data_IF_086141879334
#
_entry.id   IF_086141879334
#
_cell.length_a   1.000
_cell.length_b   1.000
_cell.length_c   1.000
_cell.angle_alpha   90.00
_cell.angle_beta   90.00
_cell.angle_gamma   90.00
#
_symmetry.space_group_name_H-M   'P 1'
#
loop_
_entity.id
_entity.type
_entity.pdbx_description
1 polymer ?
#
# COMPACT_ATOMS: atom_id res chain seq x y z
N UNK A 1 -58.38 46.84 69.31
CA UNK A 1 -58.08 47.17 67.72
C UNK A 1 -57.96 46.52 67.07
N UNK A 2 -58.89 45.55 65.76
CA UNK A 2 -58.75 46.08 64.68
C UNK A 2 -57.62 45.96 63.94
N UNK A 3 -57.73 44.93 62.30
CA UNK A 3 -58.89 45.00 61.70
C UNK A 3 -58.63 43.51 61.02
N UNK A 4 -59.74 43.12 60.38
CA UNK A 4 -59.36 42.52 58.07
C UNK A 4 -58.58 42.51 57.51
N UNK A 5 -58.27 41.53 56.51
CA UNK A 5 -59.78 40.67 56.20
C UNK A 5 -58.82 39.87 54.88
N UNK A 6 -59.58 38.64 54.44
CA UNK A 6 -58.91 37.76 53.35
C UNK A 6 -57.82 37.67 52.56
N UNK A 7 -57.28 36.44 51.40
CA UNK A 7 -57.67 35.91 50.48
C UNK A 7 -57.56 33.86 51.10
N UNK A 8 -58.01 33.12 50.10
CA UNK A 8 -58.35 32.71 48.61
C UNK A 8 -57.51 31.62 48.41
N UNK A 9 -58.06 30.63 47.83
CA UNK A 9 -57.57 29.35 46.97
C UNK A 9 -56.52 29.36 46.65
N UNK A 10 -55.29 28.06 46.46
CA UNK A 10 -54.86 28.00 45.07
C UNK A 10 -54.96 26.39 45.02
N UNK A 11 -54.65 26.01 44.09
CA UNK A 11 -55.15 24.35 43.57
C UNK A 11 -53.73 23.45 43.62
N UNK A 12 -53.30 22.49 44.11
CA UNK A 12 -52.22 21.34 44.23
C UNK A 12 -51.84 21.11 42.73
N UNK A 13 -51.29 21.70 42.41
CA UNK A 13 -50.53 21.50 40.87
C UNK A 13 -49.42 19.69 40.94
N UNK A 14 -50.17 19.31 40.99
CA UNK A 14 -48.83 17.83 40.37
C UNK A 14 -47.89 17.79 39.43
N UNK A 15 -46.67 18.29 39.94
CA UNK A 15 -45.64 18.33 38.67
C UNK A 15 -45.50 17.42 38.16
N UNK A 16 -46.02 16.37 37.42
CA UNK A 16 -45.41 15.89 36.48
C UNK A 16 -44.06 16.41 35.61
N UNK A 17 -43.04 15.48 35.99
CA UNK A 17 -41.65 15.88 35.15
C UNK A 17 -42.23 14.66 33.57
N UNK A 18 -42.99 15.56 32.17
CA UNK A 18 -42.75 14.96 31.02
C UNK A 18 -41.29 15.30 30.45
N UNK A 19 -40.88 13.97 30.05
CA UNK A 19 -39.70 14.04 29.09
C UNK A 19 -40.06 14.50 28.75
N UNK A 20 -39.66 16.00 27.78
CA UNK A 20 -39.58 16.39 26.59
C UNK A 20 -38.78 15.62 25.70
N UNK A 21 -39.46 14.88 25.13
CA UNK A 21 -38.75 14.61 23.26
C UNK A 21 -38.44 15.16 22.63
N UNK A 22 -37.65 15.86 22.71
CA UNK A 22 -37.25 16.74 21.45
C UNK A 22 -37.12 16.08 20.47
N UNK A 23 -38.16 16.75 19.48
CA UNK A 23 -38.37 15.60 18.33
C UNK A 23 -37.00 16.87 17.50
N UNK A 24 -35.74 16.03 17.61
CA UNK A 24 -34.92 16.86 16.84
C UNK A 24 -34.65 15.77 14.89
N UNK A 25 -35.99 15.66 14.36
CA UNK A 25 -36.15 15.36 13.15
C UNK A 25 -35.92 16.71 12.26
N UNK A 26 -34.39 17.23 12.10
CA UNK A 26 -34.21 18.24 11.52
C UNK A 26 -34.63 17.62 10.22
N UNK A 27 -35.27 18.23 9.31
CA UNK A 27 -35.96 18.19 8.01
C UNK A 27 -34.92 18.05 7.75
N UNK A 28 -35.43 16.50 6.57
CA UNK A 28 -34.53 15.69 5.53
C UNK A 28 -34.03 16.53 4.34
N UNK A 29 -33.26 16.56 4.15
CA UNK A 29 -32.24 16.99 2.75
C UNK A 29 -33.12 16.40 1.49
N UNK A 30 -32.96 17.50 0.53
CA UNK A 30 -33.35 16.92 -0.82
C UNK A 30 -32.38 16.93 -1.99
N UNK A 31 -32.48 16.29 -2.69
CA UNK A 31 -31.30 16.73 -4.13
C UNK A 31 -31.23 15.95 -5.07
N UNK A 32 -29.78 15.43 -5.38
CA UNK A 32 -29.53 14.26 -7.03
C UNK A 32 -28.30 13.71 -6.47
N UNK A 33 -27.79 12.47 -6.98
CA UNK A 33 -26.75 11.87 -7.28
C UNK A 33 -26.12 12.02 -8.31
N UNK A 34 -26.76 12.57 -9.23
CA UNK A 34 -26.99 12.41 -10.89
C UNK A 34 -27.26 14.21 -10.99
N UNK A 35 -26.26 14.32 -12.14
CA UNK A 35 -26.25 15.67 -12.81
C UNK A 35 -27.44 16.15 -13.87
N UNK A 36 -27.53 16.90 -14.74
CA UNK A 36 -28.59 17.26 -15.33
C UNK A 36 -28.56 16.45 -16.86
N UNK A 37 -27.54 15.52 -17.09
CA UNK A 37 -27.70 14.98 -18.20
C UNK A 37 -28.25 13.09 -17.39
N UNK A 38 -28.59 12.74 -16.48
CA UNK A 38 -28.57 11.69 -15.49
C UNK A 38 -27.28 10.68 -15.68
N UNK A 39 -26.19 11.27 -15.43
CA UNK A 39 -24.81 10.99 -15.12
C UNK A 39 -24.52 10.71 -13.79
N UNK A 40 -23.98 10.04 -13.23
CA UNK A 40 -23.45 10.01 -11.52
C UNK A 40 -22.57 10.38 -11.62
N UNK A 41 -22.64 11.86 -10.51
CA UNK A 41 -21.89 13.07 -9.81
C UNK A 41 -20.54 11.69 -9.43
N UNK A 42 -19.30 12.82 -9.48
CA UNK A 42 -17.95 11.64 -9.69
C UNK A 42 -17.74 11.15 -7.95
N UNK A 43 -17.08 10.14 -8.46
CA UNK A 43 -17.14 8.36 -7.21
C UNK A 43 -15.56 8.82 -7.15
N UNK A 44 -15.08 8.32 -5.72
CA UNK A 44 -14.19 7.67 -5.62
C UNK A 44 -14.04 6.40 -4.62
N UNK A 45 -13.57 5.52 -5.38
CA UNK A 45 -12.92 3.81 -4.15
C UNK A 45 -12.36 4.24 -3.41
N UNK A 46 -12.26 4.17 -2.48
CA UNK A 46 -11.32 3.70 -1.20
C UNK A 46 -11.01 2.16 -0.62
N UNK A 47 -9.63 1.79 -0.50
CA UNK A 47 -9.44 0.95 -0.42
C UNK A 47 -9.26 -0.50 -1.22
N UNK A 48 -9.15 -1.81 -0.75
CA UNK A 48 -9.05 -2.34 -2.01
C UNK A 48 -9.78 -3.89 -0.93
N UNK A 49 -11.14 -4.25 -1.82
CA UNK A 49 -12.00 -5.34 -1.58
C UNK A 49 -11.54 -6.78 -2.35
N UNK A 50 -11.13 -7.58 -0.95
CA UNK A 50 -11.29 -8.96 -1.04
C UNK A 50 -11.79 -9.91 -1.23
N UNK A 51 -12.03 -10.89 -1.66
CA UNK A 51 -13.31 -11.97 -0.99
C UNK A 51 -12.91 -12.58 -0.48
N UNK A 52 -13.98 -12.95 0.76
CA UNK A 52 -14.27 -13.62 1.99
C UNK A 52 -13.08 -12.46 3.37
N UNK A 53 -12.89 -11.21 3.06
CA UNK A 53 -12.61 -9.91 4.32
C UNK A 53 -13.49 -9.30 4.25
N UNK A 54 -13.57 -8.75 6.02
CA UNK A 54 -14.44 -7.98 6.56
C UNK A 54 -13.46 -7.21 6.09
N UNK A 55 -14.68 -6.06 5.95
CA UNK A 55 -14.42 -4.85 5.07
C UNK A 55 -14.26 -3.67 6.59
N UNK A 56 -13.20 -2.91 6.83
CA UNK A 56 -12.58 -1.86 7.02
C UNK A 56 -12.75 -0.50 7.47
N UNK A 57 -12.42 0.61 7.92
CA UNK A 57 -12.39 1.77 7.69
C UNK A 57 -12.01 2.84 6.36
N UNK A 58 -11.10 1.53 5.91
CA UNK A 58 -10.22 1.95 4.76
C UNK A 58 -10.94 1.57 3.53
N UNK A 59 -12.29 0.94 3.91
CA UNK A 59 -13.13 0.59 2.56
C UNK A 59 -14.37 1.21 2.48
N UNK A 60 -14.46 2.26 1.35
CA UNK A 60 -15.56 3.28 1.09
C UNK A 60 -15.79 3.89 0.08
N UNK A 61 -16.87 4.31 -0.24
CA UNK A 61 -16.88 5.50 -1.44
C UNK A 61 -16.99 6.54 -1.22
N UNK A 62 -16.53 7.52 -1.98
CA UNK A 62 -16.69 8.70 -1.13
C UNK A 62 -17.78 9.54 -2.43
N UNK A 63 -19.17 9.58 -2.63
CA UNK A 63 -19.91 9.93 -3.32
C UNK A 63 -20.18 11.51 -3.60
N UNK A 64 -20.37 12.01 -4.47
CA UNK A 64 -20.70 13.39 -4.86
C UNK A 64 -22.27 13.75 -4.64
N UNK A 65 -22.82 14.41 -4.44
CA UNK A 65 -24.30 14.67 -4.07
C UNK A 65 -24.31 16.36 -4.83
N UNK A 66 -25.65 16.70 -5.77
CA UNK A 66 -25.93 17.82 -5.92
C UNK A 66 -27.34 17.89 -4.40
N UNK A 67 -26.61 19.14 -3.75
CA UNK A 67 -28.26 19.20 -2.55
C UNK A 67 -29.03 20.77 -3.14
N UNK A 68 -29.98 20.44 -3.09
CA UNK A 68 -31.38 21.52 -3.23
C UNK A 68 -31.67 21.74 -1.85
N UNK A 69 -32.38 21.10 -0.90
CA UNK A 69 -32.44 21.69 0.37
C UNK A 69 -31.76 20.78 1.38
N UNK A 70 -31.24 22.18 2.56
CA UNK A 70 -30.39 21.92 3.57
C UNK A 70 -31.13 20.45 4.63
N UNK A 71 -30.83 19.72 5.02
CA UNK A 71 -31.62 19.01 5.91
C UNK A 71 -30.69 17.79 6.73
N UNK A 72 -31.06 16.82 7.34
CA UNK A 72 -30.63 15.57 7.39
C UNK A 72 -30.86 14.39 6.48
N UNK A 73 -29.41 13.90 5.99
CA UNK A 73 -29.53 13.02 5.19
C UNK A 73 -28.99 11.15 5.44
N UNK A 74 -29.31 10.52 5.16
CA UNK A 74 -29.01 9.03 4.43
C UNK A 74 -29.07 9.08 3.34
N UNK A 75 -27.44 7.98 2.98
CA UNK A 75 -27.03 7.86 1.69
C UNK A 75 -26.92 6.30 2.05
N UNK A 76 -26.87 5.44 0.98
CA UNK A 76 -27.01 4.11 0.92
C UNK A 76 -26.78 3.45 -0.44
N UNK A 77 -25.73 2.25 -0.48
CA UNK A 77 -26.47 1.13 -1.42
C UNK A 77 -27.41 0.19 -0.73
N UNK A 78 -27.98 -0.07 -1.84
CA UNK A 78 -28.00 -2.45 -2.33
C UNK A 78 -27.09 -3.15 -1.39
N UNK A 79 -27.33 -4.00 -1.09
CA UNK A 79 -26.36 -5.43 -0.18
C UNK A 79 -25.75 -6.05 -1.66
N UNK A 80 -24.92 -6.09 -2.01
CA UNK A 80 -24.43 -6.69 -2.91
C UNK A 80 -23.20 -7.66 -2.36
N UNK A 81 -22.71 -8.82 -2.83
CA UNK A 81 -21.84 -9.80 -2.84
C UNK A 81 -21.73 -9.61 -1.27
N UNK A 82 -22.43 -9.60 -0.49
CA UNK A 82 -22.22 -9.68 1.15
C UNK A 82 -21.91 -8.47 1.84
N UNK A 83 -21.85 -7.42 1.48
CA UNK A 83 -21.46 -6.25 1.31
C UNK A 83 -22.61 -4.86 1.02
N UNK A 84 -22.51 -3.84 2.11
CA UNK A 84 -22.51 -2.81 1.48
C UNK A 84 -22.53 -1.51 1.69
N UNK A 85 -23.02 -0.05 1.22
CA UNK A 85 -22.39 1.17 1.80
C UNK A 85 -23.42 1.95 2.15
N UNK A 86 -22.73 2.95 3.18
CA UNK A 86 -23.68 4.04 3.61
C UNK A 86 -23.03 5.18 4.69
N UNK A 87 -23.59 6.09 4.64
CA UNK A 87 -23.34 7.40 5.14
C UNK A 87 -24.50 8.06 5.83
N UNK A 88 -24.17 8.61 6.82
CA UNK A 88 -25.79 9.83 7.48
C UNK A 88 -25.10 10.42 8.19
N UNK A 89 -25.67 12.02 8.11
CA UNK A 89 -25.29 13.41 8.88
C UNK A 89 -26.42 14.48 8.14
N UNK A 90 -26.16 15.37 8.16
CA UNK A 90 -26.85 16.97 7.73
C UNK A 90 -25.95 17.59 7.10
N UNK A 91 -26.78 18.68 5.91
CA UNK A 91 -26.02 19.54 5.10
C UNK A 91 -26.54 21.15 5.99
N UNK A 92 -25.72 21.82 6.73
CA UNK A 92 -25.90 23.50 7.04
C UNK A 92 -26.40 24.20 5.67
N UNK A 93 -25.77 23.49 4.51
CA UNK A 93 -26.46 24.73 3.06
C UNK A 93 -26.89 24.11 1.78
N UNK A 94 -27.47 24.22 1.31
CA UNK A 94 -27.52 23.85 -0.59
C UNK A 94 -25.88 23.88 -1.52
N UNK A 95 -25.99 22.96 -2.54
CA UNK A 95 -24.73 22.58 -2.69
C UNK A 95 -24.31 21.58 -3.39
N UNK A 96 -23.08 21.41 -3.83
CA UNK A 96 -22.31 20.30 -4.03
C UNK A 96 -21.32 20.25 -2.91
N UNK A 97 -21.62 18.75 -2.54
CA UNK A 97 -21.13 18.06 -1.39
C UNK A 97 -20.57 16.62 -1.85
N UNK A 98 -19.35 16.41 -0.94
CA UNK A 98 -18.70 15.00 -1.29
C UNK A 98 -19.11 14.19 0.24
N UNK A 99 -19.85 13.16 0.04
CA UNK A 99 -20.25 12.30 1.20
C UNK A 99 -19.49 10.74 1.47
N UNK A 100 -18.92 10.89 2.59
CA UNK A 100 -18.12 9.50 2.94
C UNK A 100 -19.47 8.19 2.54
N UNK A 101 -19.13 7.67 1.99
CA UNK A 101 -19.80 5.71 2.23
C UNK A 101 -18.84 5.08 2.96
N UNK A 102 -19.03 4.59 4.03
CA UNK A 102 -18.32 3.38 4.50
C UNK A 102 -19.15 2.01 3.77
N UNK A 103 -17.80 1.38 3.82
CA UNK A 103 -18.13 0.07 3.72
C UNK A 103 -18.31 -1.10 4.96
N UNK A 104 -19.44 -1.88 5.29
CA UNK A 104 -19.93 -2.94 5.98
C UNK A 104 -20.34 -4.51 4.90
N UNK A 105 -20.05 -5.26 6.00
CA UNK A 105 -19.64 -6.73 5.64
C UNK A 105 -18.65 -7.23 4.86
N UNK A 106 -18.92 -8.80 4.19
CA UNK A 106 -17.43 -9.02 3.80
C UNK A 106 -18.06 -9.11 2.11
N UNK A 107 -17.16 -8.79 1.01
CA UNK A 107 -17.32 -9.86 -0.12
C UNK A 107 -17.17 -11.42 0.02
N UNK A 108 -18.02 -11.86 -0.56
CA UNK A 108 -17.98 -13.62 -0.66
C UNK A 108 -17.62 -14.13 -1.70
N UNK A 109 -17.60 -13.44 -2.97
CA UNK A 109 -16.48 -13.90 -4.39
C UNK A 109 -15.65 -12.92 -4.90
N UNK A 110 -14.75 -13.43 -5.70
CA UNK A 110 -13.94 -12.06 -6.39
C UNK A 110 -14.74 -11.81 -7.99
N UNK A 111 -14.58 -10.75 -8.25
CA UNK A 111 -15.12 -9.64 -9.48
C UNK A 111 -15.55 -8.53 -9.58
N UNK A 112 -16.66 -7.78 -10.27
CA UNK A 112 -17.12 -6.49 -10.38
C UNK A 112 -18.77 -6.18 -9.76
N UNK A 113 -18.80 -6.07 -8.57
CA UNK A 113 -20.56 -5.73 -7.95
C UNK A 113 -20.55 -4.14 -8.25
N UNK A 114 -21.45 -4.88 -8.93
CA UNK A 114 -22.50 -3.34 -9.22
C UNK A 114 -23.36 -2.84 -8.47
N UNK A 115 -23.14 -1.84 -7.25
CA UNK A 115 -24.06 -1.52 -6.43
C UNK A 115 -24.92 -0.04 -7.15
N UNK A 116 -26.05 -0.32 -6.06
CA UNK A 116 -26.74 0.91 -6.46
C UNK A 116 -26.66 2.13 -5.46
N UNK A 117 -26.78 3.24 -5.55
CA UNK A 117 -27.04 4.35 -4.53
C UNK A 117 -27.77 4.58 -4.29
N UNK A 118 -28.58 4.98 -3.20
CA UNK A 118 -29.64 5.36 -2.97
C UNK A 118 -29.53 7.14 -2.47
N UNK A 119 -30.38 8.46 -2.77
CA UNK A 119 -29.94 9.46 -2.19
C UNK A 119 -31.47 10.30 -2.80
N UNK A 120 -32.24 10.39 -1.28
CA UNK A 120 -33.54 11.24 -1.83
C UNK A 120 -34.26 10.60 -2.41
N UNK A 121 -34.64 11.10 -4.20
CA UNK A 121 -35.88 10.12 -5.21
C UNK A 121 -34.70 9.71 -6.39
N UNK A 122 -33.28 9.99 -6.30
CA UNK A 122 -32.24 9.82 -6.84
C UNK A 122 -31.20 8.58 -6.62
N UNK A 123 -30.64 7.87 -7.94
CA UNK A 123 -30.07 6.65 -7.68
C UNK A 123 -28.59 6.57 -8.46
N UNK A 124 -27.56 6.20 -8.62
CA UNK A 124 -26.33 6.13 -8.86
C UNK A 124 -25.98 4.59 -8.76
N UNK A 125 -25.27 4.28 -10.20
CA UNK A 125 -24.64 2.57 -9.65
C UNK A 125 -23.18 3.18 -9.86
N UNK A 126 -22.31 1.97 -9.24
CA UNK A 126 -20.99 2.15 -9.15
C UNK A 126 -20.55 0.46 -9.08
N UNK A 127 -19.65 0.29 -9.83
CA UNK A 127 -18.90 -1.14 -10.03
C UNK A 127 -17.60 -0.87 -8.71
N UNK A 128 -17.59 -1.74 -8.03
CA UNK A 128 -16.59 -2.02 -7.10
C UNK A 128 -15.74 -3.27 -7.69
N UNK A 129 -14.57 -3.32 -7.42
CA UNK A 129 -13.65 -4.31 -7.98
C UNK A 129 -13.35 -5.15 -6.85
N UNK A 130 -13.77 -6.21 -6.52
CA UNK A 130 -13.02 -7.11 -5.71
C UNK A 130 -12.09 -8.26 -6.36
N UNK A 131 -11.04 -8.34 -5.60
CA UNK A 131 -10.07 -9.18 -5.56
C UNK A 131 -9.85 -10.31 -5.15
N UNK A 132 -9.67 -11.45 -5.24
CA UNK A 132 -9.73 -12.86 -4.96
C UNK A 132 -9.06 -13.32 -3.77
N UNK A 133 -9.11 -13.71 -2.97
CA UNK A 133 -8.86 -14.17 -1.28
C UNK A 133 -7.16 -14.33 -1.55
N UNK A 134 -6.68 -13.31 -0.13
CA UNK A 134 -5.54 -13.80 -0.10
C UNK A 134 -4.33 -12.67 -1.44
N UNK A 135 -5.01 -11.67 -1.97
CA UNK A 135 -4.33 -10.50 -2.94
C UNK A 135 -3.81 -9.72 -2.03
N UNK A 136 -3.18 -9.55 -2.01
CA UNK A 136 -2.38 -8.08 -1.53
C UNK A 136 -1.89 -7.12 -1.94
N UNK A 137 -1.83 -5.75 -1.52
CA UNK A 137 -1.81 -4.33 -2.19
C UNK A 137 -1.36 -4.50 -3.69
N UNK A 138 -1.87 -3.35 -4.30
CA UNK A 138 -1.81 -2.97 -5.99
C UNK A 138 -1.24 -1.81 -5.60
N UNK A 139 -0.87 -1.41 -4.31
CA UNK A 139 -0.25 0.40 -3.94
C UNK A 139 0.02 0.69 -3.06
N UNK A 140 1.12 1.71 -3.51
CA UNK A 140 2.18 1.77 -2.02
C UNK A 140 3.13 1.39 -2.71
N UNK A 141 4.41 2.16 -1.56
CA UNK A 141 5.71 1.47 -2.13
C UNK A 141 6.40 0.22 -2.29
N UNK A 142 6.86 0.09 -3.53
CA UNK A 142 7.67 -1.08 -3.51
C UNK A 142 8.41 -1.33 -2.99
N UNK A 143 9.55 -0.92 -2.09
CA UNK A 143 10.06 -1.37 -0.80
C UNK A 143 10.12 -0.35 0.74
N UNK A 144 9.82 -1.31 1.27
CA UNK A 144 8.96 -1.13 2.66
C UNK A 144 10.36 -0.60 3.50
N UNK A 145 10.59 0.87 4.26
CA UNK A 145 11.39 1.41 5.38
C UNK A 145 11.12 1.54 6.27
N UNK A 146 9.65 1.43 7.01
CA UNK A 146 8.85 1.16 8.24
C UNK A 146 10.00 0.32 9.48
N UNK A 147 10.28 0.73 10.62
CA UNK A 147 10.91 -0.08 11.69
C UNK A 147 9.77 -1.31 11.60
N UNK A 148 10.76 -2.31 12.10
CA UNK A 148 10.07 -3.45 12.35
C UNK A 148 9.24 -4.22 11.16
N UNK A 149 9.25 -3.88 10.28
CA UNK A 149 8.65 -4.49 8.91
C UNK A 149 9.45 -5.39 8.59
N UNK A 150 9.02 -6.50 8.44
CA UNK A 150 9.90 -7.85 8.05
C UNK A 150 9.36 -8.55 7.38
N UNK A 151 10.62 -9.73 6.36
CA UNK A 151 9.62 -10.44 5.67
C UNK A 151 10.78 -11.60 5.56
N UNK A 152 10.00 -13.37 5.68
CA UNK A 152 10.06 -14.35 5.37
C UNK A 152 10.72 -15.38 4.29
N UNK A 153 11.78 -15.84 3.53
CA UNK A 153 11.97 -16.98 2.76
C UNK A 153 11.78 -18.11 2.85
N UNK A 154 11.81 -18.66 1.16
CA UNK A 154 12.49 -19.88 1.39
C UNK A 154 13.73 -19.91 1.02
N UNK A 155 14.52 -20.59 1.51
CA UNK A 155 15.88 -20.91 1.46
C UNK A 155 15.80 -22.18 0.47
N UNK A 156 16.82 -22.16 -0.25
CA UNK A 156 16.86 -23.42 -1.09
C UNK A 156 17.82 -24.51 -0.44
N UNK A 157 18.44 -24.34 0.83
CA UNK A 157 19.22 -25.30 1.17
C UNK A 157 17.79 -25.66 2.41
N UNK A 158 17.88 -27.38 2.49
CA UNK A 158 16.75 -27.88 2.68
C UNK A 158 16.67 -27.92 4.00
N UNK A 159 15.42 -26.95 4.63
CA UNK A 159 14.95 -26.87 5.50
C UNK A 159 14.90 -25.60 6.73
N UNK A 160 15.77 -24.90 5.65
CA UNK A 160 16.36 -22.96 5.93
C UNK A 160 15.17 -22.40 5.52
N UNK A 161 15.21 -20.94 6.02
CA UNK A 161 14.49 -19.85 6.42
C UNK A 161 15.35 -18.34 6.49
N UNK A 162 15.58 -17.68 5.52
CA UNK A 162 16.18 -16.52 5.46
C UNK A 162 14.61 -15.19 6.15
N UNK A 163 14.85 -14.73 7.43
CA UNK A 163 14.12 -13.50 7.81
C UNK A 163 14.90 -12.18 7.15
N UNK A 164 14.61 -11.06 6.94
CA UNK A 164 14.83 -9.50 6.43
C UNK A 164 13.71 -8.81 7.55
N UNK A 165 14.48 -8.16 8.74
CA UNK A 165 13.80 -7.17 9.48
C UNK A 165 14.36 -5.76 9.21
N UNK A 166 13.80 -4.61 9.25
CA UNK A 166 13.97 -3.08 9.57
C UNK A 166 14.53 -3.12 10.97
N UNK A 167 15.60 -2.49 11.33
CA UNK A 167 15.91 -2.68 13.07
C UNK A 167 16.53 -1.29 13.19
N UNK A 168 16.20 -0.29 12.97
CA UNK A 168 17.18 1.02 13.44
C UNK A 168 17.87 1.61 12.01
N UNK A 169 19.15 2.57 12.52
CA UNK A 169 19.92 2.87 11.72
C UNK A 169 21.03 2.83 11.49
N UNK A 170 22.12 2.95 10.38
CA UNK A 170 23.62 4.05 10.14
C UNK A 170 23.64 5.07 9.56
N UNK A 171 24.64 6.11 9.75
CA UNK A 171 24.86 7.03 8.55
C UNK A 171 26.61 6.65 7.86
N UNK A 172 26.35 6.84 7.29
CA UNK A 172 27.33 7.16 6.11
C UNK A 172 27.45 7.96 5.01
N UNK A 173 28.55 9.06 4.85
CA UNK A 173 28.84 10.52 4.25
C UNK A 173 27.31 10.82 4.16
N UNK A 174 26.98 11.28 4.64
CA UNK A 174 26.42 12.35 5.24
C UNK A 174 24.56 12.05 4.81
N UNK A 175 24.25 11.00 4.91
CA UNK A 175 23.10 9.88 4.87
C UNK A 175 22.86 9.21 5.83
N UNK A 176 21.62 8.71 5.97
CA UNK A 176 20.97 7.87 7.04
C UNK A 176 20.56 6.84 6.06
N UNK A 177 20.25 5.55 6.73
CA UNK A 177 20.40 4.22 5.77
C UNK A 177 19.11 3.35 7.21
N UNK A 178 18.41 2.57 6.91
CA UNK A 178 18.04 1.80 7.64
C UNK A 178 18.86 0.68 7.43
N UNK A 179 18.34 -0.18 8.58
CA UNK A 179 19.60 -1.39 8.87
C UNK A 179 18.46 -2.56 8.85
N UNK A 180 18.45 -3.03 7.38
CA UNK A 180 17.95 -4.39 6.93
C UNK A 180 18.46 -5.63 7.16
N UNK A 181 18.59 -6.33 8.82
CA UNK A 181 19.42 -7.57 8.85
C UNK A 181 18.61 -8.59 8.72
N UNK A 182 19.79 -9.71 8.34
CA UNK A 182 19.26 -11.28 8.02
C UNK A 182 19.80 -12.28 9.17
N UNK A 183 18.75 -13.15 9.23
CA UNK A 183 18.73 -14.55 9.93
C UNK A 183 18.48 -15.77 9.29
N UNK A 184 19.35 -16.51 9.17
CA UNK A 184 18.68 -18.25 8.48
C UNK A 184 18.18 -18.82 9.78
N UNK A 185 17.42 -20.12 9.71
CA UNK A 185 17.31 -20.53 11.05
C UNK A 185 17.84 -21.03 12.49
N UNK A 186 19.31 -20.75 12.51
CA UNK A 186 19.40 -20.53 13.54
C UNK A 186 19.37 -19.41 14.78
N UNK A 187 18.66 -18.73 13.39
CA UNK A 187 18.16 -16.95 14.90
C UNK A 187 19.39 -16.34 15.25
N UNK A 188 20.54 -16.32 14.77
CA UNK A 188 21.24 -15.65 14.47
C UNK A 188 21.42 -14.54 13.42
N UNK A 189 21.90 -13.61 13.55
CA UNK A 189 21.86 -12.65 12.32
C UNK A 189 23.23 -13.00 11.62
N UNK A 190 23.13 -12.83 10.19
CA UNK A 190 24.01 -13.38 9.50
C UNK A 190 24.77 -12.28 8.66
N UNK A 191 23.94 -11.44 8.19
CA UNK A 191 24.33 -10.31 7.81
C UNK A 191 23.17 -9.76 7.95
N UNK A 192 23.57 -7.92 7.24
CA UNK A 192 23.22 -6.88 7.71
C UNK A 192 23.21 -5.92 6.05
N UNK A 193 22.24 -5.56 5.30
CA UNK A 193 21.81 -4.95 3.73
C UNK A 193 21.39 -3.68 4.90
N UNK A 194 22.16 -2.20 4.41
CA UNK A 194 21.91 -0.83 4.44
C UNK A 194 21.17 -0.04 3.36
N UNK A 195 19.96 0.05 3.67
CA UNK A 195 19.12 0.38 2.60
C UNK A 195 18.31 2.24 2.82
N UNK A 196 18.04 2.62 1.98
CA UNK A 196 17.36 4.22 1.71
C UNK A 196 16.16 4.46 1.37
N UNK A 197 15.79 6.06 1.01
CA UNK A 197 14.89 6.13 0.03
C UNK A 197 15.36 7.28 0.22
N UNK A 198 15.14 8.10 -1.53
CA UNK A 198 15.22 9.54 -1.53
C UNK A 198 14.52 10.12 -2.42
N UNK A 199 13.62 11.07 -2.53
CA UNK A 199 12.30 10.91 -3.66
C UNK A 199 11.94 9.57 -3.71
N UNK A 200 11.74 9.31 -5.11
CA UNK A 200 11.43 8.38 -5.94
C UNK A 200 12.47 7.05 -5.61
N UNK A 201 13.40 7.56 -5.82
CA UNK A 201 14.65 6.24 -5.22
C UNK A 201 15.16 5.96 -4.50
N UNK A 202 15.55 4.73 -4.46
CA UNK A 202 15.75 3.44 -2.89
C UNK A 202 17.44 3.32 -3.64
N UNK A 203 18.23 3.28 -2.46
CA UNK A 203 19.35 3.13 -2.58
C UNK A 203 19.98 2.00 -1.33
N UNK A 204 20.89 1.16 -1.54
CA UNK A 204 21.56 0.74 -0.83
C UNK A 204 22.93 1.00 -0.65
N UNK A 205 24.09 0.75 0.31
CA UNK A 205 24.87 1.12 0.78
C UNK A 205 25.13 -0.06 0.64
N UNK A 206 26.59 -0.77 0.08
CA UNK A 206 27.40 -2.21 0.03
C UNK A 206 28.56 -1.94 -0.62
N UNK A 207 29.62 -2.60 -1.08
CA UNK A 207 30.63 -2.65 -1.74
C UNK A 207 30.08 -2.79 -2.81
N UNK A 208 31.30 -2.44 -3.66
CA UNK A 208 30.29 -1.71 -5.36
C UNK A 208 30.55 -2.70 -6.25
N UNK A 209 31.06 -4.42 -5.73
CA UNK A 209 31.20 -5.87 -6.37
C UNK A 209 30.60 -6.81 -5.69
N UNK A 210 29.64 -6.63 -4.52
CA UNK A 210 28.77 -7.22 -3.81
C UNK A 210 28.07 -8.35 -4.61
N UNK A 211 27.68 -7.83 -5.90
CA UNK A 211 27.05 -8.53 -6.37
C UNK A 211 27.24 -8.89 -7.93
N UNK A 212 28.52 -8.98 -8.13
CA UNK A 212 29.57 -9.48 -9.80
C UNK A 212 29.90 -10.98 -8.74
N UNK A 213 30.68 -11.69 -9.91
CA UNK A 213 31.53 -12.91 -9.66
C UNK A 213 32.77 -13.18 -8.77
N UNK A 214 33.50 -11.64 -8.57
CA UNK A 214 34.58 -11.16 -8.61
C UNK A 214 34.56 -9.77 -7.69
N UNK A 215 35.65 -9.87 -6.53
CA UNK A 215 35.98 -8.83 -5.87
C UNK A 215 37.51 -7.76 -6.23
N UNK A 216 37.27 -6.60 -5.89
CA UNK A 216 38.12 -5.35 -5.88
C UNK A 216 39.27 -5.60 -5.22
N UNK A 217 40.78 -5.71 -5.23
CA UNK A 217 41.97 -5.67 -4.67
C UNK A 217 42.10 -4.84 -3.56
N UNK A 218 40.85 -3.91 -3.54
CA UNK A 218 40.31 -2.68 -2.99
C UNK A 218 38.99 -2.37 -2.62
N UNK A 219 38.54 -2.94 -1.54
CA UNK A 219 37.03 -2.74 -1.81
C UNK A 219 35.83 -1.08 -1.85
N UNK A 220 35.74 -1.19 -2.70
CA UNK A 220 34.93 0.33 -3.27
C UNK A 220 33.40 0.74 -2.31
N UNK A 221 33.52 1.05 -1.33
CA UNK A 221 31.82 1.20 -0.94
C UNK A 221 30.87 2.58 -1.45
N UNK A 222 29.60 2.27 -1.80
CA UNK A 222 28.73 3.25 -2.24
C UNK A 222 27.39 2.61 -2.57
N UNK A 223 26.70 4.03 -2.63
CA UNK A 223 25.36 3.81 -2.84
C UNK A 223 24.43 3.73 -3.73
N UNK A 224 24.22 2.60 -3.98
CA UNK A 224 23.80 1.65 -5.37
C UNK A 224 22.34 1.75 -5.31
N UNK A 225 21.84 2.69 -6.63
CA UNK A 225 20.62 2.70 -7.07
C UNK A 225 19.69 2.13 -7.60
N UNK A 226 19.22 0.93 -6.60
CA UNK A 226 18.55 -0.44 -7.33
C UNK A 226 17.19 -0.52 -7.17
N UNK A 227 16.53 0.68 -7.15
CA UNK A 227 14.80 0.89 -7.62
C UNK A 227 14.56 1.90 -7.52
N UNK A 228 13.05 2.41 -8.00
CA UNK A 228 12.62 3.88 -8.32
C UNK A 228 11.06 3.39 -8.25
N UNK A 229 9.92 4.39 -7.69
CA UNK A 229 9.02 4.38 -7.95
C UNK A 229 8.77 5.45 -8.75
N UNK A 230 7.26 4.61 -9.36
CA UNK A 230 7.03 5.02 -10.75
C UNK A 230 7.57 4.38 -12.46
N UNK A 231 7.92 3.33 -12.33
CA UNK A 231 8.50 2.23 -13.40
C UNK A 231 7.61 2.29 -14.08
N UNK A 232 7.86 1.64 -15.12
CA UNK A 232 6.99 1.21 -17.01
C UNK A 232 8.01 0.21 -17.55
N UNK A 233 7.46 -0.55 -17.93
CA UNK A 233 8.27 -1.72 -18.30
C UNK A 233 8.95 -1.61 -19.45
N UNK A 234 9.85 -2.07 -19.45
CA UNK A 234 11.28 -1.54 -20.67
C UNK A 234 12.05 -0.48 -20.20
N UNK A 235 11.82 0.53 -18.73
CA UNK A 235 12.71 1.16 -18.20
C UNK A 235 13.97 0.96 -18.02
N UNK A 236 14.97 1.27 -18.09
CA UNK A 236 16.21 0.87 -17.61
C UNK A 236 17.29 2.05 -17.02
N UNK A 237 18.60 1.54 -16.08
CA UNK A 237 18.99 2.60 -15.83
C UNK A 237 20.72 2.24 -15.54
N UNK A 238 21.73 2.84 -15.48
CA UNK A 238 22.88 2.08 -14.86
C UNK A 238 23.31 2.96 -13.42
N UNK A 239 24.14 1.73 -12.84
CA UNK A 239 25.07 2.54 -12.00
C UNK A 239 26.74 3.43 -12.71
N UNK A 240 26.98 4.02 -11.91
CA UNK A 240 28.49 4.70 -12.12
C UNK A 240 29.34 3.66 -12.41
N UNK A 241 30.03 4.03 -13.23
CA UNK A 241 31.25 3.31 -13.52
C UNK A 241 32.27 3.41 -12.13
N UNK A 242 32.84 1.49 -11.59
CA UNK A 242 33.63 1.69 -10.49
C UNK A 242 34.66 1.03 -11.46
N UNK A 243 35.87 1.50 -10.87
CA UNK A 243 37.58 1.09 -11.30
C UNK A 243 38.11 0.68 -10.19
N UNK A 244 38.77 -0.20 -10.09
CA UNK A 244 40.06 -0.65 -9.01
C UNK A 244 41.11 -2.00 -10.06
N UNK A 245 41.53 -2.75 -9.65
CA UNK A 245 42.12 -4.06 -9.48
C UNK A 245 41.46 -5.16 -9.17
N UNK A 246 41.54 -6.57 -9.77
CA UNK A 246 41.11 -7.97 -9.84
C UNK A 246 42.76 -8.50 -10.06
N UNK A 247 43.46 -9.16 -8.60
CA UNK A 247 44.88 -10.19 -8.99
C UNK A 247 45.55 -8.89 -10.01
N UNK A 248 45.62 -7.57 -9.32
CA UNK A 248 46.38 -6.42 -10.54
C UNK A 248 45.97 -6.45 -11.68
N UNK A 249 45.05 -6.61 -11.83
CA UNK A 249 44.53 -6.73 -13.38
C UNK A 249 43.83 -5.24 -13.31
N UNK A 250 43.35 -4.26 -14.12
CA UNK A 250 42.76 -3.18 -14.26
C UNK A 250 41.71 -3.34 -14.97
N UNK A 251 40.71 -3.66 -13.90
CA UNK A 251 39.26 -3.72 -14.33
C UNK A 251 38.07 -2.71 -13.85
N UNK A 252 36.97 -2.56 -14.71
CA UNK A 252 35.93 -1.62 -14.93
C UNK A 252 34.72 -2.38 -14.41
N UNK A 253 33.90 -2.13 -13.25
CA UNK A 253 32.39 -2.56 -13.27
C UNK A 253 31.31 -1.51 -13.27
N UNK A 254 30.31 -2.20 -13.84
CA UNK A 254 29.04 -1.06 -13.64
C UNK A 254 28.30 -2.19 -13.94
N UNK A 255 26.75 -1.83 -13.04
CA UNK A 255 25.29 -2.93 -13.11
C UNK A 255 24.02 -1.70 -14.09
N UNK A 256 23.55 -2.87 -14.96
CA UNK A 256 22.34 -2.45 -15.67
C UNK A 256 21.55 -2.83 -15.33
N UNK A 257 20.64 -2.08 -15.17
CA UNK A 257 18.76 -2.33 -14.36
C UNK A 257 17.68 -2.03 -16.03
N UNK A 258 17.13 -3.36 -15.30
CA UNK A 258 16.00 -3.21 -16.63
C UNK A 258 14.57 -3.75 -16.30
N UNK A 259 13.95 -3.00 -16.78
CA UNK A 259 12.39 -3.56 -16.36
C UNK A 259 11.44 -4.18 -16.90
N UNK A 260 11.35 -5.41 -16.50
CA UNK A 260 11.27 -6.59 -17.27
C UNK A 260 9.86 -6.64 -17.66
N UNK A 261 8.40 -6.06 -15.97
CA UNK A 261 7.98 -5.99 -16.42
C UNK A 261 6.92 -5.32 -15.08
N UNK A 262 6.76 -4.25 -15.14
CA UNK A 262 6.11 -2.96 -14.21
C UNK A 262 4.97 -3.12 -13.67
N UNK A 263 3.75 -4.40 -13.87
CA UNK A 263 2.70 -4.73 -13.58
C UNK A 263 2.47 -6.33 -13.95
N UNK A 264 3.70 -6.70 -12.99
CA UNK A 264 3.15 -8.20 -12.90
C UNK A 264 2.64 -8.74 -11.72
N UNK A 265 1.58 -10.32 -12.56
CA UNK A 265 0.82 -10.47 -11.13
C UNK A 265 1.57 -11.87 -11.14
N UNK A 266 1.91 -12.15 -9.90
CA UNK A 266 3.00 -13.37 -9.31
C UNK A 266 2.08 -14.24 -8.24
N UNK A 267 2.20 -15.34 -7.88
CA UNK A 267 1.71 -16.39 -6.25
C UNK A 267 2.94 -17.03 -5.82
N UNK A 268 2.94 -16.57 -4.22
CA UNK A 268 3.68 -17.40 -3.94
C UNK A 268 3.15 -17.43 -2.16
N UNK A 269 3.60 -18.71 -1.70
CA UNK A 269 2.50 -19.33 -0.62
C UNK A 269 1.56 -18.67 -0.54
N UNK A 270 0.71 -19.12 -1.23
CA UNK A 270 -1.06 -18.98 -1.76
C UNK A 270 -1.52 -17.77 -1.92
N UNK A 271 -0.36 -16.52 -1.94
CA UNK A 271 -0.86 -15.01 -1.97
C UNK A 271 -0.57 -14.58 -3.30
N UNK A 272 -0.93 -13.98 -3.59
CA UNK A 272 -1.14 -12.97 -4.83
C UNK A 272 -0.77 -11.58 -4.82
N UNK A 273 0.24 -11.35 -5.72
CA UNK A 273 0.96 -9.98 -5.67
C UNK A 273 0.57 -9.69 -7.18
N UNK A 274 -0.12 -8.07 -6.91
CA UNK A 274 -0.28 -7.35 -8.61
C UNK A 274 0.59 -6.15 -8.41
N UNK A 275 0.80 -5.74 -9.47
CA UNK A 275 1.16 -4.03 -9.45
C UNK A 275 2.80 -4.43 -9.54
N UNK A 276 3.27 -6.13 -9.54
CA UNK A 276 4.97 -6.32 -9.02
C UNK A 276 5.44 -5.97 -10.34
N UNK A 277 6.82 -5.07 -9.57
CA UNK A 277 8.11 -4.59 -10.17
C UNK A 277 8.94 -6.06 -10.35
N UNK A 278 9.12 -6.55 -11.87
CA UNK A 278 10.35 -7.68 -12.23
C UNK A 278 11.54 -6.53 -12.35
N UNK A 279 12.50 -6.40 -11.87
CA UNK A 279 14.08 -5.90 -12.19
C UNK A 279 15.07 -6.59 -12.54
N UNK A 280 15.77 -6.93 -13.62
CA UNK A 280 17.00 -7.04 -13.41
C UNK A 280 18.25 -6.35 -13.08
N UNK A 281 18.82 -6.61 -12.80
CA UNK A 281 19.77 -6.20 -12.18
C UNK A 281 21.33 -6.83 -12.89
N UNK A 282 22.16 -6.45 -13.68
CA UNK A 282 22.89 -7.37 -14.27
C UNK A 282 24.50 -6.64 -14.09
N UNK A 283 25.95 -7.18 -13.53
CA UNK A 283 27.09 -6.27 -13.46
C UNK A 283 27.67 -6.69 -14.69
N UNK A 284 28.06 -5.65 -15.13
CA UNK A 284 28.75 -6.01 -16.49
C UNK A 284 30.59 -5.63 -16.09
N UNK A 285 31.62 -6.15 -16.77
CA UNK A 285 32.98 -6.45 -16.36
C UNK A 285 33.98 -6.01 -17.72
N UNK A 286 34.49 -4.79 -17.42
CA UNK A 286 35.73 -4.83 -18.84
C UNK A 286 37.37 -4.94 -18.31
N UNK A 287 37.71 -5.23 -18.61
CA UNK A 287 39.26 -5.45 -18.42
C UNK A 287 40.66 -5.42 -19.19
N UNK A 288 41.61 -4.65 -18.54
CA UNK A 288 42.39 -4.09 -19.41
C UNK A 288 42.18 -3.06 -20.89
N UNK A 289 41.09 -1.70 -20.23
CA UNK A 289 40.37 -1.31 -21.74
C UNK A 289 39.58 -2.07 -22.37
N UNK A 290 39.80 -3.50 -22.32
CA UNK A 290 38.42 -4.52 -23.28
C UNK A 290 36.64 -3.93 -22.77
N UNK A 291 36.21 -3.92 -24.28
CA UNK A 291 34.51 -3.91 -24.19
C UNK A 291 34.46 -4.61 -23.10
N UNK A 292 32.99 -4.05 -22.63
CA UNK A 292 32.20 -4.46 -21.71
C UNK A 292 31.64 -5.86 -21.78
N UNK A 293 31.67 -7.09 -20.70
CA UNK A 293 31.14 -8.28 -21.42
C UNK A 293 30.54 -8.00 -19.96
N UNK A 294 28.91 -9.00 -19.87
CA UNK A 294 28.39 -9.61 -19.18
C UNK A 294 29.13 -10.64 -18.23
N UNK A 295 28.80 -9.95 -16.88
CA UNK A 295 28.71 -11.09 -15.36
C UNK A 295 27.57 -12.15 -15.41
N UNK A 296 27.09 -11.18 -14.22
CA UNK A 296 26.21 -12.34 -13.25
C UNK A 296 25.11 -11.54 -13.15
N UNK A 297 23.36 -12.14 -13.62
CA UNK A 297 22.15 -11.39 -13.65
C UNK A 297 21.83 -11.55 -12.37
N UNK A 298 21.03 -10.72 -11.55
CA UNK A 298 19.73 -11.34 -9.99
C UNK A 298 18.89 -10.39 -11.35
N UNK A 299 17.72 -11.18 -10.63
CA UNK A 299 16.63 -10.28 -10.89
C UNK A 299 15.77 -10.48 -9.54
N UNK A 300 15.10 -9.21 -9.20
CA UNK A 300 14.31 -8.61 -7.92
C UNK A 300 12.84 -8.48 -8.27
N UNK A 301 12.27 -8.84 -7.30
CA UNK A 301 10.27 -9.12 -7.56
C UNK A 301 10.02 -7.84 -6.43
N UNK A 302 9.42 -6.78 -6.38
CA UNK A 302 8.75 -5.89 -5.61
C UNK A 302 7.54 -5.61 -5.78
N UNK A 303 7.01 -6.01 -4.84
CA UNK A 303 5.41 -5.55 -4.89
C UNK A 303 4.99 -4.03 -4.21
N UNK A 304 3.82 -3.53 -4.61
CA UNK A 304 3.65 -2.25 -3.61
C UNK A 304 2.71 -2.28 -2.29
N UNK A 305 3.08 -2.00 -1.69
CA UNK A 305 2.71 -1.59 0.02
C UNK A 305 3.28 -3.52 0.60
N UNK A 306 3.90 -3.72 -0.07
CA UNK A 306 4.55 -4.90 0.70
C UNK A 306 6.46 -5.34 0.88
N UNK A 307 6.78 -4.84 -0.07
CA UNK A 307 8.65 -4.49 -0.55
C UNK A 307 8.82 -5.55 -1.37
N UNK A 308 10.29 -6.46 -1.03
CA UNK A 308 10.66 -7.08 -1.70
C UNK A 308 10.37 -8.58 -1.21
N UNK A 309 9.44 -9.52 -3.00
CA UNK A 309 8.72 -10.48 -2.71
C UNK A 309 9.71 -11.70 -3.28
N UNK A 310 10.31 -12.07 -4.24
CA UNK A 310 11.19 -12.98 -4.99
C UNK A 310 12.37 -12.18 -4.87
N UNK A 311 13.67 -13.05 -4.75
CA UNK A 311 15.46 -12.63 -5.39
C UNK A 311 15.63 -14.24 -6.42
N UNK A 312 15.99 -13.84 -7.42
CA UNK A 312 16.91 -14.93 -8.00
C UNK A 312 17.89 -14.40 -8.83
N UNK A 313 19.24 -15.52 -8.38
CA UNK A 313 20.34 -15.27 -9.18
C UNK A 313 20.64 -16.79 -9.95
N UNK A 314 21.05 -16.51 -11.29
CA UNK A 314 21.58 -17.73 -12.28
C UNK A 314 22.37 -17.86 -12.89
N UNK A 315 23.90 -18.36 -12.60
CA UNK A 315 25.51 -18.49 -13.35
C UNK A 315 25.45 -19.39 -13.93
N UNK A 316 24.11 -20.28 -14.42
CA UNK A 316 24.13 -21.61 -15.13
C UNK A 316 24.54 -22.56 -14.37
N UNK A 317 25.43 -22.55 -13.35
CA UNK A 317 25.75 -23.94 -12.27
C UNK A 317 25.22 -23.62 -10.97
N UNK A 318 24.43 -22.89 -10.69
CA UNK A 318 23.71 -22.84 -9.59
C UNK A 318 22.64 -21.60 -9.63
N UNK A 319 21.36 -22.80 -9.32
CA UNK A 319 20.15 -21.61 -9.31
C UNK A 319 19.79 -20.94 -7.89
N UNK A 320 19.81 -20.08 -7.17
CA UNK A 320 19.47 -19.13 -6.16
C UNK A 320 17.91 -18.55 -6.20
N UNK A 321 16.91 -19.23 -5.61
CA UNK A 321 15.60 -18.73 -5.84
C UNK A 321 15.23 -18.43 -4.00
N UNK A 322 15.09 -16.93 -3.59
CA UNK A 322 14.25 -16.90 -2.38
C UNK A 322 12.69 -16.38 -2.39
N UNK A 323 11.83 -17.27 -3.12
CA UNK A 323 10.48 -16.67 -2.53
C UNK A 323 9.74 -16.33 -1.42
N UNK A 324 8.74 -15.32 -1.35
CA UNK A 324 8.26 -14.87 -0.28
C UNK A 324 7.49 -15.83 0.43
N UNK A 325 7.60 -16.37 1.84
CA UNK A 325 6.30 -17.29 2.81
C UNK A 325 5.31 -16.09 3.83
N UNK A 326 6.30 -15.64 4.55
CA UNK A 326 5.69 -14.56 5.37
C UNK A 326 5.98 -13.19 5.77
N UNK A 327 5.41 -12.18 5.77
CA UNK A 327 5.70 -11.21 6.24
C UNK A 327 4.81 -10.40 7.26
N UNK A 328 5.63 -8.74 7.78
CA UNK A 328 4.33 -8.01 8.56
C UNK A 328 5.00 -6.88 7.86
N UNK A 329 4.16 -5.53 7.75
CA UNK A 329 4.31 -4.73 7.32
C UNK A 329 3.76 -3.68 8.22
N UNK A 330 4.19 -2.17 8.18
CA UNK A 330 3.94 -1.14 9.23
C UNK A 330 3.81 0.22 8.38
#
# INVERSE_FOLDING_TARGET
>A
MQRIVITLVSLLFLFSCQKEISLEAGKPSSGALQDNGGDCLPKLIGGTFEANKTLTDSNYIDVTVAVSLAGTYRIYSDTVNGYYFSGAGSFSVPGTNTIRLRGTGKPLSEGNDLFTIYYDSSFCSIQVPVVPAGTLPSTGDHFILTDNSWWSYASPVQGDTLKRTIVGTVNDNGFTYKILKEKNTTNVYDDSLYVRKSGNNYYELNYSDYYSSFYFDTPVLDSLLFLKEGLVTGDAWTSREYTGTVGGVDTKLKYLFNVINANATVTYNGRTYTNVYQVSMKSQKSENGAAYADDVTWINYYAPGVGWIYQKYDDGTQAFELPIRYFQVF
#
